data_IF_819324557318
#
_entry.id   IF_819324557318
#
_cell.length_a   1.000
_cell.length_b   1.000
_cell.length_c   1.000
_cell.angle_alpha   90.00
_cell.angle_beta   90.00
_cell.angle_gamma   90.00
#
_symmetry.space_group_name_H-M   'P 1'
#
loop_
_entity.id
_entity.type
_entity.pdbx_description
1 polymer ?
#
# COMPACT_ATOMS: atom_id res chain seq x y z
N UNK A 1 14.99 -12.44 -5.96
CA UNK A 1 15.26 -13.63 -6.02
C UNK A 1 15.94 -14.64 -4.71
N UNK A 2 17.67 -14.34 -4.76
CA UNK A 2 18.43 -14.62 -4.21
C UNK A 2 17.98 -14.52 -2.54
N UNK A 3 17.39 -13.47 -2.15
CA UNK A 3 16.66 -13.04 -0.91
C UNK A 3 15.54 -13.97 -0.03
N UNK A 4 14.86 -13.71 -1.35
CA UNK A 4 13.48 -14.41 -1.36
C UNK A 4 13.89 -16.61 -0.89
N UNK A 5 14.25 -17.18 -1.55
CA UNK A 5 14.74 -18.36 -1.89
C UNK A 5 15.26 -18.26 -0.31
N UNK A 6 16.49 -17.57 0.12
CA UNK A 6 16.76 -18.00 1.97
C UNK A 6 15.97 -17.77 2.39
N UNK A 7 15.09 -16.94 2.47
CA UNK A 7 13.90 -16.50 3.20
C UNK A 7 12.91 -18.30 3.16
N UNK A 8 12.85 -18.70 2.16
CA UNK A 8 11.83 -19.67 1.73
C UNK A 8 12.64 -21.18 2.35
N UNK A 9 14.12 -21.17 2.03
CA UNK A 9 15.07 -22.05 2.61
C UNK A 9 14.88 -22.73 4.26
N UNK A 10 15.10 -21.20 4.73
CA UNK A 10 14.72 -21.57 6.37
C UNK A 10 13.66 -21.16 7.55
N UNK A 11 12.52 -20.96 6.61
CA UNK A 11 11.17 -20.47 7.45
C UNK A 11 10.59 -21.40 6.44
N UNK A 12 11.03 -21.75 4.92
CA UNK A 12 9.58 -23.11 4.72
C UNK A 12 9.36 -22.18 3.47
N UNK A 13 7.83 -23.45 2.73
CA UNK A 13 7.28 -22.24 1.97
C UNK A 13 6.52 -21.76 2.04
N UNK A 14 5.83 -20.73 1.11
CA UNK A 14 4.47 -20.02 1.57
C UNK A 14 4.80 -18.94 3.11
N UNK A 15 6.47 -18.87 3.54
CA UNK A 15 6.22 -18.15 4.87
C UNK A 15 7.51 -16.93 4.16
N UNK A 16 7.98 -16.69 2.71
CA UNK A 16 8.95 -15.70 2.70
C UNK A 16 7.82 -14.29 2.21
N UNK A 17 8.52 -13.34 3.07
CA UNK A 17 8.35 -11.67 2.34
C UNK A 17 9.33 -11.03 2.45
N UNK A 18 9.29 -10.40 1.56
CA UNK A 18 10.37 -8.76 1.65
C UNK A 18 9.57 -7.23 1.49
N UNK A 19 10.49 -6.29 1.78
CA UNK A 19 9.87 -4.89 1.37
C UNK A 19 11.22 -4.98 -0.05
N UNK A 20 10.62 -5.01 -0.92
CA UNK A 20 11.77 -4.54 -1.95
C UNK A 20 11.42 -3.06 -2.52
N UNK A 21 12.51 -2.36 -2.79
CA UNK A 21 12.43 -1.18 -3.82
C UNK A 21 12.54 -1.08 -4.53
N UNK A 22 13.75 -1.99 -5.50
CA UNK A 22 14.08 -1.85 -6.54
C UNK A 22 13.50 -3.27 -7.51
N UNK A 23 13.05 -3.41 -8.79
CA UNK A 23 12.55 -4.26 -9.35
C UNK A 23 12.77 -4.44 -10.92
N UNK A 24 12.53 -5.23 -11.37
CA UNK A 24 12.98 -5.71 -13.31
C UNK A 24 11.37 -6.49 -13.17
N UNK A 25 11.28 -6.86 -14.89
CA UNK A 25 10.05 -7.86 -15.02
C UNK A 25 10.81 -9.28 -14.64
N UNK A 26 9.65 -9.81 -14.00
CA UNK A 26 9.42 -11.04 -12.99
C UNK A 26 9.86 -10.89 -11.76
N UNK A 27 10.11 -9.60 -10.64
CA UNK A 27 10.62 -9.13 -9.98
C UNK A 27 9.05 -9.53 -9.11
N UNK A 28 7.90 -9.43 -10.00
CA UNK A 28 6.74 -9.37 -8.95
C UNK A 28 6.32 -10.68 -8.26
N UNK A 29 6.72 -12.05 -8.59
CA UNK A 29 7.03 -13.02 -7.84
C UNK A 29 7.51 -12.96 -6.50
N UNK A 30 8.48 -11.72 -6.05
CA UNK A 30 9.39 -12.04 -4.72
C UNK A 30 8.65 -10.47 -4.04
N UNK A 31 7.03 -10.60 -3.42
CA UNK A 31 6.23 -9.34 -2.71
C UNK A 31 7.26 -9.49 -1.50
N UNK A 32 6.81 -8.21 -0.86
CA UNK A 32 6.30 -7.38 -1.27
C UNK A 32 7.21 -5.91 -1.77
N UNK A 33 6.70 -5.52 -2.28
CA UNK A 33 6.92 -3.78 -3.12
C UNK A 33 7.13 -2.57 -2.53
N UNK A 34 8.03 -1.50 -1.86
CA UNK A 34 7.64 -0.31 -1.43
C UNK A 34 7.81 0.61 -2.28
N UNK A 35 7.20 1.79 -1.87
CA UNK A 35 7.24 2.56 -3.06
C UNK A 35 8.40 4.17 -3.15
N UNK A 36 9.16 3.57 -2.36
CA UNK A 36 10.53 4.45 -1.96
C UNK A 36 10.46 5.51 -0.82
N UNK A 37 11.29 6.64 -1.12
CA UNK A 37 11.65 7.59 0.18
C UNK A 37 10.66 8.87 -0.18
N UNK A 38 9.62 8.81 0.10
CA UNK A 38 8.27 9.67 -0.10
C UNK A 38 8.35 11.11 0.80
N UNK A 39 7.99 12.36 0.61
CA UNK A 39 8.21 13.43 1.49
C UNK A 39 6.93 13.89 1.83
N UNK A 40 6.83 13.92 3.42
CA UNK A 40 6.01 14.85 4.26
C UNK A 40 5.03 15.67 3.58
N UNK A 41 4.35 15.58 2.49
CA UNK A 41 2.93 16.47 1.97
C UNK A 41 2.12 15.37 1.58
N UNK A 42 0.50 16.64 0.88
CA UNK A 42 -0.24 15.68 0.42
C UNK A 42 0.31 15.48 -1.07
N UNK A 43 1.25 16.12 -1.48
CA UNK A 43 1.01 16.42 -2.91
C UNK A 43 1.85 15.17 -2.99
N UNK A 44 3.02 14.46 -2.29
CA UNK A 44 3.27 13.53 -2.42
C UNK A 44 3.03 12.37 -1.66
N UNK A 45 1.88 12.67 -0.99
CA UNK A 45 1.00 12.04 -0.58
C UNK A 45 0.38 11.35 -2.14
N UNK A 46 -0.42 11.90 -2.85
CA UNK A 46 -0.70 11.93 -4.51
C UNK A 46 0.50 11.36 -5.08
N UNK A 47 1.49 11.62 -5.10
CA UNK A 47 2.13 11.07 -6.33
C UNK A 47 2.38 9.36 -5.55
N UNK A 48 2.38 9.01 -4.54
CA UNK A 48 2.63 8.27 -4.16
C UNK A 48 1.55 6.88 -4.63
N UNK A 49 0.44 7.46 -4.36
CA UNK A 49 -0.87 6.29 -4.66
C UNK A 49 -0.64 6.32 -6.52
N UNK A 50 -0.40 7.42 -7.06
CA UNK A 50 0.04 7.29 -8.70
C UNK A 50 1.12 6.10 -9.29
N UNK A 51 2.30 6.18 -8.23
CA UNK A 51 3.19 5.15 -8.11
C UNK A 51 2.85 3.91 -7.91
N UNK A 52 1.99 3.62 -6.54
CA UNK A 52 1.24 2.33 -6.17
C UNK A 52 0.44 2.07 -7.48
N UNK A 53 -0.69 2.60 -8.34
CA UNK A 53 -1.22 2.00 -9.32
C UNK A 53 -0.74 2.02 -10.37
N UNK A 54 0.41 2.38 -10.70
CA UNK A 54 0.88 2.43 -11.75
C UNK A 54 1.79 1.02 -11.43
N UNK A 55 3.02 0.69 -10.28
CA UNK A 55 3.86 -0.70 -9.80
C UNK A 55 2.43 -1.54 -10.38
N UNK A 56 1.11 -1.62 -9.37
CA UNK A 56 -0.35 -2.68 -9.71
C UNK A 56 -0.22 -3.18 -11.14
N UNK A 57 0.09 -1.99 -12.43
CA UNK A 57 -0.84 -1.93 -13.68
C UNK A 57 0.39 -2.45 -14.36
N UNK A 58 1.63 -2.48 -13.87
CA UNK A 58 2.81 -3.00 -14.15
C UNK A 58 3.22 -4.79 -13.37
N UNK A 59 1.81 -5.38 -13.67
CA UNK A 59 2.32 -6.84 -12.55
C UNK A 59 2.07 -7.24 -11.72
N UNK A 60 3.04 -6.06 -10.75
CA UNK A 60 2.67 -6.80 -9.35
C UNK A 60 1.41 -6.70 -8.44
N UNK A 61 1.30 -7.76 -7.47
CA UNK A 61 0.25 -7.89 -6.63
C UNK A 61 0.14 -6.75 -5.97
N UNK A 62 0.88 -6.49 -5.05
CA UNK A 62 1.06 -5.93 -3.82
C UNK A 62 2.21 -5.20 -3.96
N UNK A 63 1.62 -3.91 -2.81
CA UNK A 63 2.46 -2.76 -2.31
C UNK A 63 2.51 -2.12 -1.28
N UNK A 64 3.34 -1.53 -0.87
CA UNK A 64 3.49 -0.66 0.34
C UNK A 64 4.15 0.53 -0.11
N UNK A 65 3.58 1.57 1.28
CA UNK A 65 4.21 2.57 0.81
C UNK A 65 4.40 3.49 2.69
N UNK A 66 5.35 4.56 2.93
CA UNK A 66 5.77 4.87 4.51
C UNK A 66 4.60 5.80 4.64
N UNK A 67 3.47 5.62 5.82
CA UNK A 67 2.66 6.37 5.83
C UNK A 67 3.21 7.58 6.47
N UNK A 68 2.47 9.03 5.79
CA UNK A 68 2.90 10.30 6.64
C UNK A 68 4.49 10.39 6.22
N UNK A 69 4.59 9.54 4.90
CA UNK A 69 5.71 9.89 4.62
C UNK A 69 7.58 9.46 5.04
N UNK A 70 8.43 9.15 3.96
CA UNK A 70 10.00 9.33 4.68
C UNK A 70 10.28 10.03 5.02
N UNK A 71 10.78 11.05 4.52
CA UNK A 71 11.15 12.42 4.44
C UNK A 71 10.31 13.49 5.21
N UNK A 72 11.18 14.82 6.14
CA UNK A 72 10.64 15.39 6.99
C UNK A 72 9.76 14.94 7.95
N UNK A 73 9.23 15.76 8.62
CA UNK A 73 7.81 15.46 9.69
C UNK A 73 6.78 16.29 9.20
N UNK A 74 5.46 15.32 9.07
CA UNK A 74 4.44 15.58 8.36
C UNK A 74 3.75 16.42 9.50
N UNK A 75 2.56 17.16 9.54
CA UNK A 75 1.44 17.52 10.07
C UNK A 75 0.67 16.48 10.82
N UNK A 76 0.05 16.62 11.89
CA UNK A 76 -1.00 15.90 12.78
C UNK A 76 -2.41 15.22 11.66
N UNK A 77 -2.89 16.97 10.66
CA UNK A 77 -3.74 16.21 9.63
C UNK A 77 -3.13 14.99 8.73
N UNK A 78 -1.93 15.62 8.12
CA UNK A 78 -1.44 14.60 6.86
C UNK A 78 -1.30 13.58 7.31
N UNK A 79 -0.97 13.00 8.80
CA UNK A 79 -0.87 11.66 9.41
C UNK A 79 -2.09 10.95 9.32
N UNK A 80 -2.96 11.89 9.83
CA UNK A 80 -4.54 11.24 10.04
C UNK A 80 -4.47 10.66 9.25
N UNK A 81 -4.89 11.27 8.12
CA UNK A 81 -5.30 10.98 6.75
C UNK A 81 -4.07 9.71 5.69
N UNK A 82 -3.10 9.80 5.80
CA UNK A 82 -1.99 9.15 5.67
C UNK A 82 -2.44 7.87 6.48
N UNK A 83 -2.72 8.05 7.55
CA UNK A 83 -2.55 6.52 8.36
C UNK A 83 -3.80 5.69 7.45
N UNK A 84 -4.95 6.41 7.50
CA UNK A 84 -6.30 5.78 6.80
C UNK A 84 -5.76 5.59 5.01
N UNK A 85 -5.24 5.92 4.18
CA UNK A 85 -4.58 5.74 2.94
C UNK A 85 -3.88 4.05 3.33
N UNK A 86 -2.60 4.26 3.62
CA UNK A 86 -1.73 3.31 4.73
C UNK A 86 -2.40 2.11 4.71
N UNK A 87 -3.40 1.90 5.57
CA UNK A 87 -3.76 0.46 6.09
C UNK A 87 -5.55 0.42 5.21
N UNK A 88 -5.63 1.25 4.37
CA UNK A 88 -6.56 0.45 3.01
C UNK A 88 -5.41 0.22 2.04
N UNK A 89 -4.04 0.06 1.81
CA UNK A 89 -3.31 -0.40 1.42
C UNK A 89 -2.87 -1.92 1.26
N UNK A 90 -2.38 -2.63 0.29
CA UNK A 90 -1.98 -4.12 0.57
C UNK A 90 -1.62 -4.89 1.64
N UNK A 91 -0.40 -3.54 2.18
CA UNK A 91 0.11 -3.74 3.01
C UNK A 91 1.05 -2.27 3.92
N UNK A 92 1.26 -2.28 4.68
CA UNK A 92 1.06 -0.47 5.53
C UNK A 92 2.12 -0.83 6.88
N UNK A 93 3.05 0.24 6.41
CA UNK A 93 4.66 0.44 7.34
C UNK A 93 4.51 1.83 7.95
N UNK A 94 4.76 1.94 8.92
CA UNK A 94 5.43 3.02 9.66
C UNK A 94 6.56 3.49 9.44
N UNK A 95 7.43 4.27 8.89
CA UNK A 95 8.90 4.86 8.60
C UNK A 95 9.04 5.84 8.52
N UNK A 96 10.38 6.51 8.81
CA UNK A 96 10.78 7.79 8.61
C UNK A 96 12.27 7.88 8.84
N UNK A 97 12.10 9.07 8.10
CA UNK A 97 14.34 9.60 7.99
C UNK A 97 14.94 9.48 9.71
N UNK A 98 14.14 10.61 9.67
CA UNK A 98 14.61 11.80 11.05
C UNK A 98 13.99 12.19 12.11
N UNK A 99 12.68 11.53 12.11
CA UNK A 99 11.72 11.30 12.88
C UNK A 99 10.75 9.83 13.21
N UNK A 100 10.60 9.58 14.25
CA UNK A 100 9.80 8.05 14.48
C UNK A 100 8.41 8.66 14.09
N UNK A 101 7.46 7.66 13.40
CA UNK A 101 6.35 7.89 12.63
C UNK A 101 5.25 7.25 13.77
N UNK A 102 5.43 6.77 15.75
CA UNK A 102 4.74 6.40 16.51
C UNK A 102 3.49 8.07 16.20
N UNK A 103 2.63 7.38 16.51
CA UNK A 103 1.12 8.12 16.48
C UNK A 103 1.17 9.38 17.58
N UNK A 104 1.48 8.95 18.86
CA UNK A 104 1.84 10.06 19.76
C UNK A 104 2.89 11.04 19.62
N UNK A 105 3.45 11.22 18.34
CA UNK A 105 4.36 11.94 18.21
C UNK A 105 3.75 13.34 17.54
N UNK A 106 2.67 12.83 17.02
CA UNK A 106 1.81 14.10 15.75
C UNK A 106 0.36 14.68 17.40
N UNK A 107 -0.23 13.90 17.53
CA UNK A 107 -1.83 14.29 18.85
C UNK A 107 -2.20 12.79 18.87
N UNK A 108 -3.27 13.09 19.88
CA UNK A 108 -3.70 12.26 20.77
C UNK A 108 -4.87 11.04 19.51
N UNK A 109 -5.26 11.89 18.88
CA UNK A 109 -6.19 11.85 17.72
C UNK A 109 -5.60 11.16 16.78
N UNK A 110 -4.19 11.08 16.59
CA UNK A 110 -3.58 10.22 15.53
C UNK A 110 -3.37 8.81 16.14
N UNK A 111 -3.33 8.39 17.43
CA UNK A 111 -3.49 7.29 18.17
C UNK A 111 -4.82 6.87 17.65
N UNK A 112 -6.16 7.48 17.84
CA UNK A 112 -7.65 7.19 17.64
C UNK A 112 -7.29 6.69 16.10
N UNK A 113 -7.07 7.88 15.05
CA UNK A 113 -7.10 7.35 13.51
C UNK A 113 -6.50 6.00 13.44
N UNK A 114 -4.96 5.74 14.01
CA UNK A 114 -4.71 4.74 13.71
C UNK A 114 -4.81 3.45 14.35
N UNK A 115 -5.15 3.48 15.33
CA UNK A 115 -6.03 2.34 16.61
C UNK A 115 -7.19 2.00 15.25
N UNK A 116 -8.08 2.87 15.06
CA UNK A 116 -9.60 2.89 13.96
C UNK A 116 -9.13 1.99 12.87
N UNK A 117 -8.17 2.30 11.99
CA UNK A 117 -7.94 1.59 10.64
C UNK A 117 -7.38 0.44 11.01
N UNK A 118 -6.52 0.25 12.03
CA UNK A 118 -5.78 -0.88 11.89
C UNK A 118 -6.75 -2.19 12.71
N UNK A 119 -7.49 -1.66 13.53
CA UNK A 119 -8.86 -2.96 13.78
C UNK A 119 -9.64 -3.11 12.60
N UNK A 120 -9.91 -1.23 11.37
CA UNK A 120 -10.72 -1.81 10.45
C UNK A 120 -10.25 -3.07 9.39
N UNK A 121 -8.86 -2.72 9.11
CA UNK A 121 -7.83 -4.03 8.80
C UNK A 121 -7.95 -4.91 8.54
N UNK A 122 -7.46 -5.59 10.18
CA UNK A 122 -8.01 -7.01 10.81
C UNK A 122 -9.03 -7.49 10.94
N UNK A 123 -10.23 -6.56 10.88
CA UNK A 123 -11.35 -7.41 10.60
C UNK A 123 -11.97 -7.22 8.99
N UNK A 124 -11.38 -7.23 8.32
CA UNK A 124 -11.24 -7.19 7.08
C UNK A 124 -10.30 -7.89 6.15
N UNK A 125 -9.77 -8.57 7.06
CA UNK A 125 -8.81 -9.60 7.00
C UNK A 125 -9.40 -11.15 5.61
N UNK A 126 -9.97 -11.89 6.07
CA UNK A 126 -11.20 -12.50 5.66
C UNK A 126 -10.95 -12.31 4.17
N UNK A 127 -11.77 -11.17 3.95
CA UNK A 127 -11.64 -10.68 2.69
C UNK A 127 -10.19 -9.83 1.68
N UNK A 128 -9.43 -9.51 2.17
CA UNK A 128 -8.80 -9.34 2.24
C UNK A 128 -7.07 -10.01 1.45
N UNK A 129 -7.49 -11.51 2.37
CA UNK A 129 -6.58 -12.26 1.99
C UNK A 129 -7.78 -13.20 0.88
N UNK A 130 -8.57 -13.58 1.16
CA UNK A 130 -9.40 -14.12 -0.14
C UNK A 130 -8.95 -13.23 -1.55
N UNK A 131 -9.14 -11.70 -1.63
CA UNK A 131 -8.29 -11.37 -2.48
C UNK A 131 -6.61 -11.36 -2.77
N UNK A 132 -6.24 -11.66 -1.88
CA UNK A 132 -4.41 -12.03 -2.08
C UNK A 132 -4.56 -13.35 -2.72
N UNK A 133 -4.91 -13.86 -2.62
CA UNK A 133 -4.83 -15.59 -3.18
C UNK A 133 -5.36 -15.24 -4.34
N UNK A 134 -6.70 -14.67 -4.74
CA UNK A 134 -6.83 -14.36 -5.93
C UNK A 134 -5.70 -13.50 -6.85
N UNK A 135 -5.26 -12.59 -6.35
CA UNK A 135 -3.58 -11.38 -6.75
C UNK A 135 -2.75 -12.47 -7.24
N UNK A 136 -2.50 -13.80 -6.89
CA UNK A 136 -1.63 -14.77 -6.65
C UNK A 136 -2.21 -15.52 -7.69
N UNK A 137 -3.02 -16.07 -8.04
CA UNK A 137 -3.79 -17.20 -8.54
C UNK A 137 -3.66 -16.53 -10.37
N UNK A 138 -4.25 -15.06 -10.41
CA UNK A 138 -4.75 -14.40 -11.67
C UNK A 138 -3.83 -13.55 -11.97
N UNK A 139 -2.78 -12.86 -11.18
CA UNK A 139 -2.21 -11.48 -11.82
C UNK A 139 -2.51 -10.48 -11.48
N UNK A 140 -4.10 -10.22 -11.50
CA UNK A 140 -5.22 -9.47 -10.99
C UNK A 140 -4.78 -8.30 -9.84
N UNK A 141 -3.73 -7.47 -9.42
CA UNK A 141 -3.57 -6.90 -8.48
C UNK A 141 -4.67 -6.36 -7.28
N UNK A 142 -4.42 -6.57 -6.27
CA UNK A 142 -5.37 -6.02 -5.18
C UNK A 142 -5.53 -4.73 -4.84
N UNK A 143 -4.34 -3.72 -5.35
CA UNK A 143 -4.84 -2.38 -5.27
C UNK A 143 -5.07 -2.16 -6.78
N UNK A 144 -6.30 -1.87 -7.31
CA UNK A 144 -6.75 -1.75 -8.75
C UNK A 144 -7.00 -0.06 -9.32
N UNK A 145 -6.19 0.41 -10.04
CA UNK A 145 -6.17 1.27 -11.04
C UNK A 145 -8.50 1.22 -11.63
N UNK A 146 -8.99 1.95 -11.32
CA UNK A 146 -10.33 2.08 -11.79
C UNK A 146 -10.70 1.34 -13.11
N UNK A 147 -9.10 2.04 -13.77
CA UNK A 147 -9.37 1.35 -15.18
C UNK A 147 -9.24 -0.15 -15.30
N UNK A 148 -8.64 -0.81 -14.47
CA UNK A 148 -8.47 -2.34 -14.66
C UNK A 148 -9.80 -3.17 -14.40
N UNK A 149 -10.86 -2.73 -14.09
CA UNK A 149 -12.50 -3.70 -13.67
C UNK A 149 -12.93 -2.65 -14.56
N UNK A 150 -12.99 -1.31 -14.75
CA UNK A 150 -14.20 -0.54 -15.64
C UNK A 150 -12.94 0.53 -16.96
N UNK A 151 -12.39 -0.68 -17.48
CA UNK A 151 -11.80 0.37 -18.71
C UNK A 151 -12.92 0.62 -19.87
N UNK A 152 -13.84 0.24 -19.90
CA UNK A 152 -15.01 0.22 -21.07
C UNK A 152 -15.76 1.78 -20.21
N UNK A 153 -15.47 2.43 -19.22
CA UNK A 153 -16.12 3.69 -19.26
C UNK A 153 -14.97 4.65 -18.92
N UNK A 154 -14.62 5.46 -20.18
CA UNK A 154 -13.72 6.87 -20.39
C UNK A 154 -13.41 7.58 -18.95
N UNK A 155 -14.35 8.00 -18.20
CA UNK A 155 -14.17 8.48 -17.00
C UNK A 155 -13.74 7.67 -16.05
N UNK A 156 -12.99 6.63 -16.02
CA UNK A 156 -12.05 5.87 -15.38
C UNK A 156 -10.92 5.85 -16.08
N UNK A 157 -10.66 6.21 -16.94
CA UNK A 157 -9.03 6.26 -17.74
C UNK A 157 -8.47 6.97 -16.79
N UNK A 158 -8.94 8.38 -16.43
CA UNK A 158 -7.65 9.22 -15.78
C UNK A 158 -7.86 9.30 -14.44
N UNK A 159 -8.68 8.02 -13.97
CA UNK A 159 -8.69 8.29 -12.58
C UNK A 159 -7.63 7.88 -11.38
N UNK A 160 -7.24 8.59 -10.99
CA UNK A 160 -5.50 8.27 -10.26
C UNK A 160 -5.59 8.72 -8.44
N UNK A 161 -6.76 9.49 -7.97
CA UNK A 161 -6.98 9.75 -6.50
C UNK A 161 -7.75 8.59 -5.97
N UNK A 162 -8.52 7.75 -6.81
CA UNK A 162 -8.73 6.48 -5.31
C UNK A 162 -8.13 5.16 -7.02
N UNK A 163 -8.98 4.16 -5.67
CA UNK A 163 -8.63 2.74 -6.36
C UNK A 163 -9.68 1.93 -5.80
N UNK A 164 -10.06 0.15 -6.40
CA UNK A 164 -10.77 -0.34 -5.55
C UNK A 164 -9.06 -1.04 -4.82
N UNK A 165 -9.76 -1.58 -3.61
CA UNK A 165 -8.93 -2.54 -2.50
C UNK A 165 -9.74 -3.95 -2.84
N UNK A 166 -9.03 -4.66 -4.15
CA UNK A 166 -9.64 -5.99 -4.36
C UNK A 166 -10.88 -5.34 -5.30
N UNK A 167 -12.40 -6.93 -5.27
CA UNK A 167 -13.17 -6.63 -5.86
C UNK A 167 -14.31 -5.80 -6.02
N UNK A 168 -14.19 -5.60 -4.30
CA UNK A 168 -15.82 -4.60 -4.16
C UNK A 168 -15.63 -3.71 -3.19
N UNK A 169 -14.58 -3.34 -2.49
CA UNK A 169 -14.04 -2.08 -1.98
C UNK A 169 -13.24 -0.81 -2.77
N UNK A 170 -14.25 0.41 -3.07
CA UNK A 170 -13.82 1.61 -3.38
C UNK A 170 -13.23 2.20 -2.26
N UNK A 171 -11.87 2.90 -2.11
CA UNK A 171 -11.05 3.69 -1.46
C UNK A 171 -10.95 4.73 -2.25
N UNK A 172 -11.20 6.00 -1.83
CA UNK A 172 -10.65 7.74 -2.26
C UNK A 172 -9.83 8.11 -0.69
N UNK A 173 -8.59 8.03 -0.99
CA UNK A 173 -7.87 8.97 0.46
C UNK A 173 -8.32 10.64 0.02
N UNK A 174 -8.45 10.98 1.22
CA UNK A 174 -8.65 12.39 1.17
C UNK A 174 -6.71 13.43 1.19
N UNK A 175 -7.08 14.40 0.28
CA UNK A 175 -5.77 14.89 -0.14
C UNK A 175 -6.09 16.76 0.28
#
# INVERSE_FOLDING_TARGET
>A
KTVFNTLKEFYGENQACLFARSATAGGQQYPVHWGGDCFSSYESMWETIRGGLSLCLSGFGFFSHDISGFEATGSPDLYKRWCAFGLMSTHSRLHGNSSYRVPWNFDEESCDVLRHFTKLKGRLMPYLFANAVKTHKTGVPMMRAMVIDYGYDPGTHALDRQYLLGDSLLVAPVF
#
